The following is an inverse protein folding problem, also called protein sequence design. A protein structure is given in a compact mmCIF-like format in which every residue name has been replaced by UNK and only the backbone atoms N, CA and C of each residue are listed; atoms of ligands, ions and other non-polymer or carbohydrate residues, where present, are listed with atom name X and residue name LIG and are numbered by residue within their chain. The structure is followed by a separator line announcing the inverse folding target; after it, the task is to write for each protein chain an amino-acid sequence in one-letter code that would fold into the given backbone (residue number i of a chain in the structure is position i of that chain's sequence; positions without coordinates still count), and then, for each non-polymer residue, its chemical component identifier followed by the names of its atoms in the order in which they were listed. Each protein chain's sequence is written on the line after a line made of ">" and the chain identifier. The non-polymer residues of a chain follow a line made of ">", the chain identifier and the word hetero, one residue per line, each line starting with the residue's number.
data_IF_717503320426
#
_entry.id   IF_717503320426
#
_cell.length_a   1.000
_cell.length_b   1.000
_cell.length_c   1.000
_cell.angle_alpha   90.00
_cell.angle_beta   90.00
_cell.angle_gamma   90.00
#
_symmetry.space_group_name_H-M   'P 1'
#
loop_
_entity.id
_entity.type
_entity.pdbx_description
1 polymer ?
#
# COMPACT_ATOMS: atom_id res chain seq x y z
N UNK A 1 -9.78 5.98 14.51
CA UNK A 1 -9.62 4.43 13.98
C UNK A 1 -8.77 3.93 14.70
N UNK A 2 -9.12 2.99 15.20
CA UNK A 2 -7.42 1.75 15.75
C UNK A 2 -6.77 1.44 14.74
N UNK A 3 -5.53 1.25 14.71
CA UNK A 3 -3.89 0.80 13.77
C UNK A 3 -4.96 -0.92 13.99
N UNK A 4 -4.94 -1.43 12.76
CA UNK A 4 -5.61 -3.12 12.92
C UNK A 4 -4.00 -3.45 11.92
N UNK A 5 -3.49 -4.60 12.19
CA UNK A 5 -2.00 -5.33 11.61
C UNK A 5 -2.70 -7.07 11.53
N UNK A 6 -2.27 -7.42 10.24
CA UNK A 6 -2.15 -8.85 10.21
C UNK A 6 -0.83 -9.37 10.20
N UNK A 7 -1.16 -10.50 10.82
CA UNK A 7 0.38 -11.60 11.11
C UNK A 7 -0.03 -13.08 11.14
N UNK A 8 1.21 -13.88 10.72
CA UNK A 8 0.58 -15.13 10.99
C UNK A 8 1.55 -15.51 12.30
N UNK A 9 1.20 -16.11 13.34
CA UNK A 9 1.74 -16.00 14.26
C UNK A 9 2.45 -17.50 15.29
N UNK A 10 1.48 -18.61 15.31
CA UNK A 10 1.66 -20.21 15.93
C UNK A 10 0.82 -21.03 15.27
N UNK A 11 1.30 -22.01 15.46
CA UNK A 11 -0.17 -23.28 14.83
C UNK A 11 -1.67 -23.11 16.35
N UNK A 12 -1.90 -23.92 15.82
CA UNK A 12 -3.25 -24.68 16.40
C UNK A 12 -3.01 -25.12 17.76
N UNK A 13 -2.12 -25.47 18.88
CA UNK A 13 -1.24 -25.52 19.89
C UNK A 13 -0.55 -24.93 20.25
N UNK A 14 -0.30 -23.30 20.18
CA UNK A 14 0.06 -22.42 20.23
C UNK A 14 1.80 -22.64 20.45
N UNK A 15 2.39 -23.47 19.06
CA UNK A 15 3.54 -23.81 19.11
C UNK A 15 4.08 -22.96 17.31
N UNK A 16 5.44 -23.52 17.39
CA UNK A 16 6.02 -22.81 16.08
C UNK A 16 6.02 -23.77 14.88
N UNK A 17 5.42 -25.08 15.15
CA UNK A 17 5.53 -26.15 13.89
C UNK A 17 4.91 -27.37 14.72
N UNK A 18 4.99 -28.25 13.52
CA UNK A 18 4.54 -29.90 13.59
C UNK A 18 2.53 -29.64 13.39
N UNK A 19 2.17 -28.68 13.35
CA UNK A 19 0.91 -28.43 13.38
C UNK A 19 -0.17 -28.72 12.07
N UNK A 20 -1.00 -28.55 11.96
CA UNK A 20 -1.99 -28.82 10.72
C UNK A 20 -1.68 -27.78 9.80
N UNK A 21 -1.90 -28.55 8.49
CA UNK A 21 -1.69 -27.53 7.48
C UNK A 21 -3.24 -26.73 7.19
N UNK A 22 -3.37 -25.58 6.92
CA UNK A 22 -4.14 -24.68 6.72
C UNK A 22 -4.52 -23.94 8.39
N UNK A 23 -5.31 -23.05 8.52
CA UNK A 23 -5.74 -22.14 9.76
C UNK A 23 -6.78 -23.08 10.31
N UNK A 24 -6.69 -23.57 11.28
CA UNK A 24 -7.72 -24.90 12.03
C UNK A 24 -8.00 -23.91 12.85
N UNK A 25 -7.96 -22.66 13.92
CA UNK A 25 -8.39 -21.92 14.74
C UNK A 25 -8.50 -20.39 14.57
N UNK A 26 -8.71 -19.79 13.33
CA UNK A 26 -8.35 -18.54 13.39
C UNK A 26 -8.09 -17.54 13.52
N UNK A 27 -6.75 -18.41 14.29
CA UNK A 27 -5.79 -17.42 14.97
C UNK A 27 -4.46 -17.58 14.37
N UNK A 28 -3.83 -18.86 13.57
CA UNK A 28 -3.13 -18.42 12.96
C UNK A 28 -2.34 -17.82 12.09
N UNK A 29 -3.49 -17.32 11.32
CA UNK A 29 -2.91 -16.08 10.64
C UNK A 29 -4.20 -15.02 10.79
N UNK A 30 -4.17 -13.86 11.54
CA UNK A 30 -4.77 -13.11 11.67
C UNK A 30 -4.47 -11.74 12.08
N UNK A 31 -5.93 -11.11 11.83
CA UNK A 31 -5.40 -9.18 12.33
C UNK A 31 -6.04 -9.19 13.53
N UNK A 32 -4.99 -7.96 14.30
CA UNK A 32 -5.29 -7.75 15.60
C UNK A 32 -5.18 -6.14 15.53
N UNK A 33 -5.52 -5.70 17.35
CA UNK A 33 -5.09 -4.17 16.89
C UNK A 33 -3.57 -4.36 17.53
N UNK A 34 -3.21 -3.23 16.78
CA UNK A 34 -1.53 -3.00 17.02
C UNK A 34 -1.09 -2.55 18.61
N UNK A 35 0.40 -3.45 18.71
CA UNK A 35 0.92 -3.10 19.85
C UNK A 35 2.34 -2.82 19.89
N UNK A 36 2.72 -2.09 20.69
CA UNK A 36 4.41 -1.86 20.95
C UNK A 36 4.54 -3.49 21.11
N UNK A 37 6.20 -3.78 20.38
CA UNK A 37 6.24 -4.89 20.57
C UNK A 37 7.78 -4.75 21.47
N UNK A 38 8.17 -5.42 22.33
CA UNK A 38 9.75 -5.79 23.07
C UNK A 38 10.76 -5.53 22.32
N UNK A 39 10.91 -6.04 21.37
CA UNK A 39 11.81 -5.74 20.52
C UNK A 39 12.07 -4.73 19.73
N UNK A 40 10.87 -3.96 19.71
CA UNK A 40 10.69 -2.34 18.89
C UNK A 40 10.38 -2.86 17.65
N UNK A 41 9.96 -2.13 16.76
CA UNK A 41 9.38 -2.28 15.18
C UNK A 41 10.09 -1.01 14.65
N UNK A 42 10.85 -1.86 13.33
CA UNK A 42 11.32 -0.68 12.20
C UNK A 42 10.04 -0.54 10.82
N UNK A 43 9.73 0.54 10.55
CA UNK A 43 9.04 0.78 9.48
C UNK A 43 9.87 0.49 8.39
N UNK A 44 9.07 -0.36 8.05
CA UNK A 44 9.56 0.10 6.31
C UNK A 44 7.83 0.11 5.74
N UNK A 45 8.11 1.16 4.40
CA UNK A 45 6.96 1.92 3.67
C UNK A 45 7.19 1.72 2.04
N UNK A 46 6.32 0.70 1.69
CA UNK A 46 5.85 1.01 0.15
C UNK A 46 6.06 2.31 -0.35
N UNK A 47 6.84 2.63 -1.02
CA UNK A 47 6.98 3.97 -1.92
C UNK A 47 5.72 4.21 -2.91
N UNK A 48 5.05 3.45 -3.44
CA UNK A 48 3.74 3.50 -4.03
C UNK A 48 2.24 3.02 -2.91
N UNK A 49 1.42 3.76 -2.85
CA UNK A 49 0.00 4.22 -1.93
C UNK A 49 -0.55 2.70 -2.53
N UNK A 50 -0.22 2.32 -4.03
CA UNK A 50 -1.18 1.45 -4.67
C UNK A 50 -0.54 0.21 -4.58
N UNK A 51 0.54 0.00 -4.42
CA UNK A 51 1.23 -1.48 -3.63
C UNK A 51 1.19 -1.53 -2.16
N UNK A 52 1.01 -0.41 -1.56
CA UNK A 52 0.98 -0.48 0.20
C UNK A 52 -0.62 -0.84 0.00
N UNK A 53 -1.54 -0.48 -0.99
CA UNK A 53 -3.31 -0.98 -0.42
C UNK A 53 -3.23 -2.62 -0.63
N UNK A 54 -2.54 -2.76 -2.05
CA UNK A 54 -2.66 -4.24 -2.28
C UNK A 54 -1.62 -5.37 -1.20
N UNK A 55 -0.86 -4.94 -0.60
CA UNK A 55 0.19 -5.71 0.62
C UNK A 55 -1.27 -5.36 2.04
N UNK A 56 -1.76 -4.25 1.90
CA UNK A 56 -2.80 -4.80 3.18
C UNK A 56 -3.26 -5.66 2.52
N UNK A 57 -4.17 -5.67 1.39
CA UNK A 57 -5.29 -6.22 1.60
C UNK A 57 -5.03 -7.92 1.04
N UNK A 58 -3.57 -8.05 0.67
CA UNK A 58 -3.30 -9.24 0.58
C UNK A 58 -2.74 -10.16 1.98
N UNK A 59 -2.60 -9.32 2.44
CA UNK A 59 -2.56 -9.76 4.25
C UNK A 59 -4.06 -10.05 4.39
N UNK A 60 -5.00 -8.84 4.44
CA UNK A 60 -6.75 -9.48 4.74
C UNK A 60 -6.95 -10.73 3.98
N UNK A 61 -6.66 -11.12 2.85
CA UNK A 61 -7.27 -12.26 1.93
C UNK A 61 -6.51 -13.46 2.84
N UNK A 62 -5.13 -13.27 3.32
CA UNK A 62 -4.68 -14.58 4.04
C UNK A 62 -5.42 -14.80 4.99
N UNK A 63 -5.56 -13.62 5.63
CA UNK A 63 -6.30 -13.80 7.37
C UNK A 63 -7.53 -14.12 7.58
N UNK A 64 -8.49 -14.12 6.18
CA UNK A 64 -9.93 -14.77 6.06
C UNK A 64 -9.56 -15.93 5.32
N UNK A 65 -8.72 -16.35 4.55
CA UNK A 65 -8.21 -17.95 4.17
C UNK A 65 -8.04 -18.85 5.10
N UNK A 66 -9.12 -20.09 5.46
CA UNK A 66 -8.45 -21.13 6.46
C UNK A 66 -8.08 -21.77 5.93
N UNK A 67 -7.58 -21.86 4.40
CA UNK A 67 -6.68 -22.40 4.11
C UNK A 67 -5.25 -22.35 4.26
N UNK A 68 -4.64 -21.35 4.74
CA UNK A 68 -3.49 -20.37 5.41
C UNK A 68 -3.24 -20.75 6.84
N UNK A 69 -2.40 -21.91 7.04
CA UNK A 69 -1.80 -21.98 8.46
C UNK A 69 -0.65 -21.35 8.84
N UNK A 70 -0.15 -22.14 9.85
CA UNK A 70 1.73 -21.39 10.75
C UNK A 70 2.08 -22.51 11.16
N UNK A 71 3.58 -23.00 9.85
CA UNK A 71 4.51 -23.74 10.16
C UNK A 71 5.97 -23.34 9.82
N UNK A 72 6.73 -23.15 11.00
CA UNK A 72 7.74 -23.08 10.58
C UNK A 72 8.59 -23.94 9.64
N UNK A 73 8.42 -24.75 9.70
CA UNK A 73 9.17 -26.32 9.08
C UNK A 73 8.69 -26.06 7.62
N UNK A 74 7.28 -25.67 7.60
CA UNK A 74 6.61 -25.92 5.90
C UNK A 74 6.70 -24.64 5.63
N UNK A 75 7.06 -23.30 5.98
CA UNK A 75 6.88 -22.01 5.49
C UNK A 75 6.39 -21.13 4.10
N UNK A 76 7.88 -22.13 2.89
CA UNK A 76 7.35 -21.97 1.69
C UNK A 76 5.99 -22.43 1.01
N UNK A 77 4.94 -23.21 2.01
CA UNK A 77 4.14 -23.40 1.27
C UNK A 77 3.13 -22.55 0.40
N UNK A 78 2.71 -21.30 1.62
CA UNK A 78 1.93 -20.15 0.59
C UNK A 78 2.29 -19.53 -0.57
N UNK A 79 3.85 -19.49 -0.70
CA UNK A 79 4.33 -19.40 -1.84
C UNK A 79 4.22 -20.31 -3.27
N UNK A 80 4.22 -21.67 -2.66
CA UNK A 80 4.08 -22.26 -4.36
C UNK A 80 2.63 -21.96 -3.97
N UNK A 81 1.62 -21.87 -3.64
CA UNK A 81 0.12 -21.95 -3.86
C UNK A 81 -0.08 -20.50 -4.28
N UNK A 82 0.66 -18.98 -3.88
CA UNK A 82 0.37 -17.56 -4.44
C UNK A 82 0.72 -17.88 -6.30
N UNK A 83 1.99 -18.39 -6.45
CA UNK A 83 2.47 -18.99 -7.70
C UNK A 83 1.14 -19.30 -8.41
N UNK A 84 0.50 -20.06 -8.24
CA UNK A 84 -0.65 -21.36 -8.58
C UNK A 84 -2.41 -20.49 -8.88
N UNK A 85 -2.25 -19.71 -7.23
CA UNK A 85 -3.87 -18.99 -7.47
C UNK A 85 -3.95 -17.57 -8.01
N UNK A 86 -2.28 -17.41 -8.33
CA UNK A 86 -2.36 -15.92 -8.13
C UNK A 86 -2.20 -14.91 -6.76
N UNK A 87 -3.16 -15.15 -6.28
CA UNK A 87 -3.86 -14.27 -4.53
C UNK A 87 -4.45 -15.49 -3.60
N UNK A 88 -4.01 -14.74 -2.76
CA UNK A 88 -3.82 -15.49 -1.17
C UNK A 88 -5.36 -15.41 -1.15
N UNK A 89 -6.34 -14.87 -1.19
CA UNK A 89 -7.11 -15.05 -1.69
C UNK A 89 -8.35 -16.31 -2.25
N UNK A 90 -7.34 -16.66 -3.28
CA UNK A 90 -7.74 -17.72 -4.36
C UNK A 90 -7.06 -19.29 -3.65
N UNK A 91 -6.35 -19.19 -2.92
CA UNK A 91 -5.48 -20.32 -2.10
C UNK A 91 -6.74 -21.33 -2.00
N UNK A 92 -7.09 -22.49 -2.20
CA UNK A 92 -8.14 -23.54 -2.10
C UNK A 92 -7.87 -24.56 -1.98
N UNK A 93 -6.14 -24.87 -1.59
CA UNK A 93 -5.35 -26.49 -0.46
C UNK A 93 -4.76 -25.32 0.35
N UNK A 94 -4.84 -26.33 1.79
CA UNK A 94 -4.24 -25.87 3.06
C UNK A 94 -3.06 -26.27 2.56
N UNK A 95 -2.25 -24.89 3.59
CA UNK A 95 -0.62 -24.80 3.14
C UNK A 95 -0.37 -24.06 4.17
N UNK A 96 0.85 -24.19 4.68
CA UNK A 96 1.27 -23.50 5.93
C UNK A 96 2.58 -22.20 5.01
N UNK A 97 2.82 -20.93 6.03
CA UNK A 97 3.50 -19.97 6.11
C UNK A 97 4.40 -19.90 7.50
N UNK A 98 5.28 -19.27 7.63
CA UNK A 98 5.17 -17.87 8.83
C UNK A 98 5.64 -16.91 8.81
N UNK A 99 5.49 -15.89 9.84
CA UNK A 99 5.63 -15.05 9.66
C UNK A 99 5.82 -13.94 8.15
N UNK A 100 7.40 -14.46 8.10
CA UNK A 100 7.87 -13.37 7.04
C UNK A 100 7.39 -13.97 5.37
N UNK A 101 7.26 -15.13 5.80
CA UNK A 101 6.90 -16.14 4.40
C UNK A 101 5.37 -15.42 3.83
N UNK A 102 4.81 -15.24 4.70
CA UNK A 102 3.41 -14.52 4.64
C UNK A 102 3.74 -13.16 4.01
N UNK A 103 4.70 -12.26 4.61
CA UNK A 103 5.03 -10.74 4.37
C UNK A 103 5.55 -10.42 2.68
N UNK A 104 6.34 -11.63 2.83
CA UNK A 104 7.09 -12.15 1.50
C UNK A 104 5.81 -12.40 0.28
N UNK A 105 4.94 -13.72 0.68
CA UNK A 105 3.61 -13.01 -0.07
C UNK A 105 2.89 -12.08 -0.31
N UNK A 106 2.32 -11.24 0.26
CA UNK A 106 2.02 -10.36 0.27
C UNK A 106 2.93 -9.21 -0.99
N UNK A 107 4.03 -9.05 -0.99
CA UNK A 107 4.60 -8.23 -1.35
C UNK A 107 4.73 -8.55 -2.70
N UNK A 108 5.19 -10.02 -3.35
CA UNK A 108 4.84 -10.77 -4.44
C UNK A 108 3.44 -10.35 -4.85
N UNK A 109 2.41 -10.41 -4.62
CA UNK A 109 0.84 -10.28 -5.03
C UNK A 109 1.28 -8.79 -5.34
N UNK A 110 1.42 -7.85 -4.08
CA UNK A 110 1.64 -6.48 -5.09
C UNK A 110 2.36 -6.16 -6.21
N UNK A 111 2.93 -7.27 -7.15
CA UNK A 111 3.94 -7.31 -7.76
C UNK A 111 5.36 -6.32 -7.70
N UNK A 112 5.88 -6.76 -6.33
CA UNK A 112 7.15 -6.56 -5.41
C UNK A 112 8.09 -8.12 -5.91
N UNK A 113 8.93 -8.08 -6.90
CA UNK A 113 10.41 -8.82 -7.03
C UNK A 113 11.05 -9.25 -5.95
N UNK A 114 10.69 -10.02 -4.77
CA UNK A 114 11.38 -9.80 -3.49
C UNK A 114 12.32 -11.16 -2.88
N UNK A 115 13.37 -11.13 -2.63
CA UNK A 115 14.34 -12.68 -2.64
C UNK A 115 13.55 -13.27 -1.59
N UNK A 116 14.02 -14.15 -1.27
CA UNK A 116 13.99 -15.04 0.15
C UNK A 116 14.20 -13.95 1.19
N UNK A 117 13.59 -14.66 2.35
CA UNK A 117 14.02 -12.92 3.54
C UNK A 117 13.03 -14.38 4.81
N UNK A 118 13.78 -14.02 6.34
CA UNK A 118 13.23 -14.26 7.36
C UNK A 118 13.59 -12.85 7.79
N UNK A 119 12.48 -12.93 9.28
CA UNK A 119 12.64 -11.77 10.36
C UNK A 119 14.08 -11.02 10.22
N UNK A 120 15.55 -12.19 9.90
CA UNK A 120 17.27 -11.72 10.43
C UNK A 120 17.32 -10.92 9.33
N UNK A 121 16.83 -10.81 7.80
CA UNK A 121 16.84 -10.49 7.08
C UNK A 121 16.38 -9.91 5.90
N UNK A 122 15.13 -9.66 6.37
CA UNK A 122 13.94 -9.19 6.15
C UNK A 122 13.90 -7.34 5.53
N UNK A 123 14.38 -6.43 6.02
CA UNK A 123 14.61 -5.09 6.37
C UNK A 123 15.78 -4.67 5.01
N UNK A 124 16.71 -5.76 5.00
CA UNK A 124 17.85 -5.12 3.97
C UNK A 124 17.10 -6.13 2.35
N UNK A 125 16.37 -7.02 2.67
CA UNK A 125 15.83 -7.53 1.42
C UNK A 125 14.67 -7.14 0.91
N UNK A 126 14.04 -5.99 1.41
CA UNK A 126 12.61 -5.18 1.43
C UNK A 126 13.63 -4.27 0.71
N UNK A 127 14.73 -3.57 1.31
CA UNK A 127 14.97 -1.96 0.80
C UNK A 127 15.97 -2.17 -0.68
N UNK A 128 16.61 -3.71 -0.89
CA UNK A 128 17.19 -3.75 -2.09
C UNK A 128 16.41 -3.74 -3.26
N UNK A 129 14.57 -4.42 -2.79
CA UNK A 129 14.24 -3.93 -3.62
C UNK A 129 13.84 -2.64 -4.58
N UNK A 130 14.31 -1.18 -3.82
CA UNK A 130 13.97 -0.30 -4.31
C UNK A 130 12.94 0.36 -4.07
N UNK A 131 11.45 -0.76 -3.67
CA UNK A 131 10.57 -0.28 -3.72
C UNK A 131 9.94 0.49 -1.98
N UNK A 132 10.68 -0.11 -1.16
CA UNK A 132 10.15 0.67 0.27
C UNK A 132 11.25 1.54 0.67
N UNK A 133 10.67 2.94 1.11
CA UNK A 133 11.09 3.39 1.98
C UNK A 133 11.58 2.74 3.86
N UNK A 134 12.94 2.69 4.28
CA UNK A 134 13.15 2.12 5.97
C UNK A 134 13.01 3.47 6.72
N UNK A 135 11.75 3.65 7.37
CA UNK A 135 11.86 5.13 8.25
C UNK A 135 13.02 4.97 9.54
N UNK A 136 13.40 3.56 9.40
CA UNK A 136 14.08 3.64 11.17
C UNK A 136 12.73 2.66 12.37
N UNK A 137 12.88 3.20 13.27
CA UNK A 137 12.62 2.89 14.46
C UNK A 137 11.25 3.22 14.86
N UNK A 138 10.38 2.41 14.82
CA UNK A 138 8.93 3.41 15.68
C UNK A 138 9.39 3.86 16.74
N UNK A 139 8.67 5.46 16.95
CA UNK A 139 8.56 5.80 18.26
C UNK A 139 7.15 6.09 18.43
N UNK A 140 5.99 5.72 17.73
CA UNK A 140 4.71 6.67 17.97
C UNK A 140 3.56 5.31 16.68
N UNK A 141 2.33 5.08 17.12
CA UNK A 141 1.46 4.16 16.36
C UNK A 141 0.67 5.20 15.57
N UNK A 142 1.28 6.96 15.50
CA UNK A 142 0.55 7.26 14.37
C UNK A 142 1.73 7.70 13.54
N UNK A 143 2.55 7.05 13.65
CA UNK A 143 3.73 6.90 11.87
C UNK A 143 3.26 6.02 11.22
N UNK A 144 2.17 4.94 11.71
CA UNK A 144 1.89 3.90 10.72
C UNK A 144 1.06 4.12 9.99
N UNK A 145 0.92 3.45 8.52
CA UNK A 145 0.28 3.59 7.61
C UNK A 145 0.10 2.59 6.91
N UNK A 146 -1.25 2.54 6.59
CA UNK A 146 -1.72 1.02 5.39
C UNK A 146 -0.45 1.26 4.49
N UNK A 147 -0.71 -0.65 4.65
CA UNK A 147 0.29 -1.01 3.85
C UNK A 147 1.91 -1.26 4.27
N UNK A 148 1.68 -0.67 5.42
CA UNK A 148 3.38 -0.49 6.34
C UNK A 148 3.46 -1.93 6.37
N UNK A 149 4.92 -2.30 6.63
CA UNK A 149 5.52 -3.88 6.71
C UNK A 149 6.10 -3.24 8.41
N UNK A 150 5.68 -3.69 9.11
CA UNK A 150 6.61 -3.76 10.65
C UNK A 150 7.71 -5.19 11.14
N UNK A 151 8.49 -4.37 11.21
CA UNK A 151 9.08 -5.67 11.38
C UNK A 151 10.34 -5.73 12.37
N UNK A 152 10.63 -6.31 13.24
CA UNK A 152 11.08 -6.44 14.79
C UNK A 152 12.72 -6.11 14.45
N UNK A 153 13.00 -5.32 15.49
CA UNK A 153 14.48 -4.48 15.55
C UNK A 153 15.70 -5.80 15.66
N UNK A 154 15.49 -6.52 16.20
CA UNK A 154 15.78 -7.84 16.15
C UNK A 154 15.22 -9.34 15.99
N UNK A 155 15.82 -10.36 15.03
CA UNK A 155 14.83 -11.25 14.80
C UNK A 155 13.95 -11.80 15.72
N UNK A 156 12.63 -12.14 15.34
CA UNK A 156 11.78 -11.94 15.88
C UNK A 156 10.19 -12.32 15.05
N UNK A 157 9.61 -11.42 15.01
CA UNK A 157 7.95 -11.15 14.18
C UNK A 157 7.95 -9.99 13.28
N UNK A 158 7.48 -10.05 12.28
CA UNK A 158 7.14 -9.42 11.45
C UNK A 158 5.49 -9.58 11.15
N UNK A 159 4.95 -8.11 10.65
CA UNK A 159 3.89 -7.82 10.57
C UNK A 159 2.98 -6.90 9.39
N UNK A 160 1.77 -6.90 8.12
CA UNK A 160 1.90 -5.79 7.70
C UNK A 160 0.38 -4.99 8.23
N UNK A 161 0.38 -3.49 8.18
CA UNK A 161 -0.42 -2.93 8.82
C UNK A 161 -1.74 -2.97 7.47
N UNK A 162 -2.87 -3.52 8.22
CA UNK A 162 -4.33 -3.93 7.78
C UNK A 162 -5.34 -2.70 7.53
N UNK A 163 -5.10 -1.74 8.43
CA UNK A 163 -6.11 -0.65 9.04
C UNK A 163 -5.53 0.33 9.23
N UNK A 164 -5.52 1.82 9.26
CA UNK A 164 -4.53 2.60 10.22
C UNK A 164 -5.46 4.02 9.61
N UNK A 165 -5.42 4.86 10.58
CA UNK A 165 -5.83 6.12 10.71
C UNK A 165 -5.63 6.60 9.15
N UNK A 166 -6.41 6.58 8.15
CA UNK A 166 -6.34 7.96 7.34
C UNK A 166 -5.18 8.71 7.44
N UNK A 167 -4.76 9.47 7.04
CA UNK A 167 -3.64 10.47 7.06
C UNK A 167 -4.49 11.72 7.44
N UNK A 168 -4.21 11.81 8.87
CA UNK A 168 -4.34 13.40 9.08
C UNK A 168 -3.51 14.13 7.74
N UNK A 169 -4.07 13.92 6.66
CA UNK A 169 -3.36 15.23 5.42
C UNK A 169 -4.34 16.27 5.72
N UNK A 170 -3.87 17.56 5.95
CA UNK A 170 -4.26 18.79 5.83
C UNK A 170 -5.05 18.67 4.74
N UNK A 171 -6.63 18.29 4.60
CA UNK A 171 -7.01 17.95 3.56
C UNK A 171 -8.68 17.68 4.17
N UNK A 172 -9.22 18.53 4.25
CA UNK A 172 -10.38 18.60 5.07
C UNK A 172 -11.29 18.73 3.88
N UNK A 173 -12.18 17.87 3.45
CA UNK A 173 -13.32 17.97 2.93
C UNK A 173 -13.73 16.87 1.94
N UNK A 174 -14.72 16.12 2.06
CA UNK A 174 -15.30 14.87 1.41
C UNK A 174 -15.96 15.57 -0.17
N UNK A 175 -15.91 14.54 -0.99
CA UNK A 175 -15.61 15.08 -2.65
C UNK A 175 -17.30 15.39 -2.47
N UNK A 176 -17.62 16.84 -2.17
CA UNK A 176 -18.59 17.64 -2.83
C UNK A 176 -18.01 17.95 -4.46
N UNK A 177 -19.02 17.54 -5.15
CA UNK A 177 -19.06 17.17 -6.60
C UNK A 177 -18.03 18.43 -7.23
N UNK A 178 -17.11 17.66 -7.95
CA UNK A 178 -16.17 18.74 -8.81
C UNK A 178 -17.77 19.67 -9.76
N UNK A 179 -17.41 20.89 -9.61
CA UNK A 179 -18.10 22.04 -10.65
C UNK A 179 -17.33 22.51 -11.69
N UNK A 180 -17.91 21.97 -13.17
CA UNK A 180 -17.08 22.90 -14.23
C UNK A 180 -17.29 24.23 -13.75
N UNK A 181 -16.48 25.28 -14.48
CA UNK A 181 -15.88 26.19 -14.01
C UNK A 181 -15.24 26.64 -12.79
N UNK A 182 -15.68 25.97 -11.97
CA UNK A 182 -15.37 26.47 -10.52
C UNK A 182 -13.74 26.56 -10.10
N UNK A 183 -12.64 26.70 -9.57
CA UNK A 183 -11.35 26.65 -9.50
C UNK A 183 -10.84 25.98 -8.36
N UNK A 184 -10.31 25.21 -7.75
CA UNK A 184 -9.66 23.83 -7.29
C UNK A 184 -8.33 24.07 -6.58
N UNK A 185 -7.77 23.71 -5.67
CA UNK A 185 -6.49 23.24 -5.70
C UNK A 185 -6.29 22.17 -5.52
N UNK A 186 -4.38 22.21 -6.12
CA UNK A 186 -3.98 20.81 -6.28
C UNK A 186 -3.42 20.67 -4.81
N UNK A 187 -3.74 19.45 -4.28
CA UNK A 187 -3.27 18.74 -3.20
C UNK A 187 -2.05 17.90 -2.80
N UNK A 188 -1.41 17.55 -4.60
CA UNK A 188 -0.37 16.47 -4.95
C UNK A 188 0.94 17.40 -4.60
N UNK A 189 2.18 16.66 -4.39
CA UNK A 189 3.46 17.47 -4.79
C UNK A 189 3.68 17.11 -6.01
N UNK A 190 3.28 16.30 -6.57
CA UNK A 190 4.08 16.33 -8.31
C UNK A 190 2.53 16.06 -8.80
N UNK A 191 1.69 16.46 -9.65
CA UNK A 191 0.45 16.16 -10.15
C UNK A 191 0.67 16.19 -11.54
N UNK A 192 0.37 14.94 -12.21
CA UNK A 192 1.28 14.74 -13.52
C UNK A 192 -0.01 15.66 -14.30
N UNK A 193 0.44 16.26 -15.59
CA UNK A 193 -0.36 17.33 -16.47
C UNK A 193 -0.91 15.70 -17.76
N UNK A 194 -1.54 15.31 -18.33
CA UNK A 194 -1.67 14.76 -19.73
C UNK A 194 -2.65 14.86 -20.75
N UNK A 195 -2.31 14.63 -21.93
CA UNK A 195 -3.02 14.88 -22.71
C UNK A 195 -4.64 14.15 -22.77
N UNK A 196 -5.24 13.50 -21.98
CA UNK A 196 -6.65 12.37 -21.85
C UNK A 196 -6.70 12.27 -20.27
N UNK A 197 -7.54 11.88 -20.22
CA UNK A 197 -8.54 11.83 -19.19
C UNK A 197 -8.16 10.06 -18.71
N UNK A 198 -6.71 9.25 -17.84
CA UNK A 198 -6.40 8.22 -17.88
C UNK A 198 -4.88 8.78 -17.83
N UNK A 199 -4.48 7.21 -17.15
CA UNK A 199 -2.89 7.06 -17.12
C UNK A 199 -2.53 6.79 -18.33
N UNK A 200 -3.01 6.73 -19.03
CA UNK A 200 -2.65 5.67 -20.74
C UNK A 200 -2.39 6.45 -21.14
N UNK A 201 -2.96 8.12 -20.93
CA UNK A 201 -2.72 9.36 -21.61
C UNK A 201 -1.14 9.60 -21.42
N UNK A 202 -0.57 10.36 -22.59
CA UNK A 202 0.88 10.96 -22.77
C UNK A 202 1.01 11.97 -21.39
N UNK A 203 2.16 11.77 -20.64
CA UNK A 203 2.20 13.18 -20.01
C UNK A 203 2.73 14.29 -20.77
N UNK A 204 2.20 15.77 -20.72
CA UNK A 204 2.76 16.69 -21.22
C UNK A 204 4.06 16.98 -20.65
N UNK A 205 4.70 17.59 -21.69
CA UNK A 205 6.04 18.21 -21.09
C UNK A 205 5.77 19.72 -20.79
N UNK A 206 6.52 20.20 -19.91
CA UNK A 206 6.82 22.04 -19.29
C UNK A 206 6.72 22.44 -20.60
N UNK A 207 7.08 22.61 -21.75
CA UNK A 207 6.93 23.23 -23.02
C UNK A 207 5.05 23.40 -23.50
N UNK A 208 4.49 21.94 -23.39
CA UNK A 208 2.92 21.91 -23.72
C UNK A 208 1.44 22.89 -22.87
N UNK A 209 2.26 23.19 -21.14
CA UNK A 209 1.44 23.78 -20.35
C UNK A 209 1.30 25.15 -20.53
N UNK A 210 0.36 25.60 -20.23
CA UNK A 210 -0.04 27.46 -20.05
C UNK A 210 1.21 27.95 -19.34
N UNK A 211 1.60 29.34 -20.09
CA UNK A 211 1.93 30.05 -19.41
C UNK A 211 2.25 30.22 -17.70
N UNK A 212 0.88 29.91 -17.14
CA UNK A 212 0.32 30.11 -15.83
C UNK A 212 0.52 29.01 -15.44
N UNK A 213 0.47 27.80 -15.71
CA UNK A 213 0.64 26.40 -15.19
C UNK A 213 2.10 25.76 -15.52
N UNK A 214 2.59 26.96 -16.55
CA UNK A 214 4.71 26.82 -15.95
C UNK A 214 4.78 27.49 -14.63
N UNK A 215 4.47 28.31 -14.57
CA UNK A 215 5.25 28.75 -12.84
C UNK A 215 4.88 28.23 -11.77
N UNK A 216 3.79 27.07 -12.00
CA UNK A 216 3.64 25.89 -10.84
C UNK A 216 4.67 24.52 -11.10
N UNK A 217 5.05 24.60 -11.92
CA UNK A 217 5.80 23.54 -12.84
C UNK A 217 7.82 23.96 -12.58
N UNK A 218 8.56 23.50 -11.34
CA UNK A 218 9.55 24.60 -10.72
C UNK A 218 10.71 23.53 -11.29
N UNK A 219 10.30 21.63 -11.78
CA UNK A 219 11.09 21.14 -11.82
C UNK A 219 11.25 21.04 -13.55
N UNK A 220 10.03 21.87 -14.36
CA UNK A 220 10.10 21.54 -15.67
C UNK A 220 9.28 19.90 -16.23
N UNK A 221 8.89 19.32 -15.57
CA UNK A 221 8.67 18.23 -15.84
C UNK A 221 7.23 18.16 -16.04
N UNK A 222 6.49 19.23 -16.29
CA UNK A 222 4.89 18.78 -16.56
C UNK A 222 4.34 18.05 -15.56
N UNK A 223 4.82 18.99 -14.05
CA UNK A 223 3.55 18.37 -12.84
C UNK A 223 3.10 20.08 -12.28
N UNK A 224 1.51 19.99 -11.53
CA UNK A 224 1.53 20.78 -11.08
C UNK A 224 2.02 20.76 -9.60
N UNK A 225 2.79 21.27 -8.70
CA UNK A 225 2.73 21.15 -7.43
C UNK A 225 1.52 21.67 -6.48
N UNK A 226 1.95 21.08 -4.99
CA UNK A 226 0.48 21.23 -3.68
C UNK A 226 0.52 23.09 -3.75
N UNK A 227 -0.66 23.34 -3.61
CA UNK A 227 -1.14 24.73 -3.85
C UNK A 227 -1.47 25.53 -4.76
N UNK A 228 -1.40 24.48 -5.97
CA UNK A 228 -1.31 25.33 -7.23
C UNK A 228 -3.30 25.17 -7.44
N UNK A 229 -3.68 26.65 -7.37
CA UNK A 229 -4.87 26.36 -7.94
C UNK A 229 -5.25 26.62 -9.57
N UNK A 230 -6.16 25.94 -9.96
CA UNK A 230 -6.29 25.00 -11.14
C UNK A 230 -8.20 25.73 -11.49
N UNK A 231 -8.46 25.81 -12.45
CA UNK A 231 -9.90 25.85 -12.79
C UNK A 231 -10.39 24.78 -13.68
N UNK A 232 -11.77 24.19 -13.52
CA UNK A 232 -12.11 23.31 -13.85
C UNK A 232 -12.71 23.80 -15.22
N UNK A 233 -12.14 23.03 -16.38
CA UNK A 233 -12.71 23.47 -17.81
C UNK A 233 -13.81 22.20 -18.35
N UNK A 234 -13.38 20.97 -17.51
CA UNK A 234 -14.52 19.32 -18.02
C UNK A 234 -13.63 18.46 -16.86
N UNK A 235 -14.77 17.42 -16.52
CA UNK A 235 -14.43 16.49 -15.81
C UNK A 235 -15.10 15.15 -16.24
N UNK A 236 -14.47 14.32 -16.31
CA UNK A 236 -14.80 12.67 -16.73
C UNK A 236 -14.32 11.74 -15.99
N UNK A 237 -15.36 10.65 -15.63
CA UNK A 237 -15.47 9.85 -15.08
C UNK A 237 -14.91 8.68 -15.82
N UNK A 238 -13.57 7.49 -15.26
CA UNK A 238 -13.17 6.34 -15.72
C UNK A 238 -13.51 5.12 -15.24
N UNK A 239 -14.19 4.28 -14.53
CA UNK A 239 -14.52 3.73 -13.69
C UNK A 239 -14.58 4.27 -11.95
N UNK A 240 -14.20 4.47 -11.23
CA UNK A 240 -14.19 4.90 -10.00
C UNK A 240 -13.16 6.15 -9.75
N UNK A 241 -12.74 6.12 -11.25
CA UNK A 241 -11.54 7.53 -11.15
C UNK A 241 -12.57 8.81 -11.39
N UNK A 242 -11.94 10.02 -11.30
CA UNK A 242 -12.31 11.40 -11.69
C UNK A 242 -10.79 12.48 -12.12
N UNK A 243 -11.56 12.45 -13.25
CA UNK A 243 -10.33 13.00 -14.23
C UNK A 243 -10.50 14.35 -14.32
N UNK A 244 -9.75 15.67 -14.23
CA UNK A 244 -10.23 16.81 -14.37
C UNK A 244 -9.35 17.83 -15.30
N UNK A 245 -10.01 17.83 -16.21
CA UNK A 245 -9.60 19.67 -17.67
C UNK A 245 -9.11 20.72 -16.65
N UNK A 246 -8.09 20.97 -16.77
CA UNK A 246 -7.59 22.37 -16.52
C UNK A 246 -7.86 22.86 -17.87
N UNK A 247 -6.86 24.14 -18.33
CA UNK A 247 -6.01 24.62 -19.46
C UNK A 247 -5.10 23.82 -20.02
N UNK A 248 -4.63 23.95 -19.08
CA UNK A 248 -3.41 22.89 -19.39
C UNK A 248 -3.69 21.70 -19.90
N UNK A 249 -4.42 20.49 -19.29
CA UNK A 249 -4.67 19.45 -19.66
C UNK A 249 -5.55 18.61 -18.42
N UNK A 250 -5.17 17.41 -18.48
CA UNK A 250 -6.29 16.38 -17.75
C UNK A 250 -4.55 15.77 -16.78
N UNK A 251 -5.75 15.77 -15.19
CA UNK A 251 -5.01 15.34 -13.89
C UNK A 251 -6.07 14.34 -13.51
N UNK A 252 -5.72 13.91 -12.86
CA UNK A 252 -6.55 13.21 -11.40
C UNK A 252 -7.11 14.10 -10.55
N UNK A 253 -8.32 14.51 -10.33
CA UNK A 253 -8.98 14.39 -9.23
C UNK A 253 -9.27 13.85 -8.48
N UNK A 254 -9.52 12.48 -8.86
CA UNK A 254 -9.33 11.48 -7.69
C UNK A 254 -9.18 10.26 -8.73
N UNK A 255 -8.18 9.56 -7.68
CA UNK A 255 -7.65 7.85 -8.48
C UNK A 255 -7.21 7.07 -7.95
N UNK A 256 -8.23 6.04 -8.15
CA UNK A 256 -7.98 4.68 -7.00
C UNK A 256 -8.20 4.77 -5.75
N UNK A 257 -8.78 5.90 -5.60
CA UNK A 257 -9.27 6.02 -3.93
C UNK A 257 -8.68 7.18 -3.18
N UNK A 258 -7.70 7.84 -3.79
CA UNK A 258 -7.05 9.16 -3.67
C UNK A 258 -7.59 10.60 -4.44
N UNK A 259 -7.85 11.47 -3.30
CA UNK A 259 -7.89 12.70 -3.94
C UNK A 259 -6.60 13.84 -4.07
N UNK A 260 -6.50 14.24 -5.33
CA UNK A 260 -5.48 14.80 -5.86
C UNK A 260 -5.76 16.14 -5.96
N UNK A 261 -7.20 17.14 -6.40
CA UNK A 261 -7.14 18.45 -6.24
C UNK A 261 -9.01 18.79 -5.43
N UNK A 262 -9.07 19.83 -4.77
CA UNK A 262 -9.97 20.38 -3.84
C UNK A 262 -10.38 21.78 -3.74
#
# INVERSE_FOLDING_TARGET
>A
MAVIIGSARCDERGKLSGGQPGDQTGKEVMEQEFYIHKKGWYILRPKSETKARIIAQAMQQACNNSNIGYNQNNRGGVIVQLNRYKTLGAIAIATECDCSTLVRACCMQAGINVSNFTTYNEVPALVSTGEFDNLGKLVSASQVRLGDVLCTCSKGHTVVVTQAPARTRTCVSNPTTYKVGSTYTVCASALSVRTGPGTNYRRKSHAELSADAKKHDPNHNGTMVNGTRISCKELRTVGSDIWFRSPSGWMAAHYRGDVYIK
#
